data_IF_606745406446
#
_entry.id   IF_606745406446
#
_cell.length_a   1.000
_cell.length_b   1.000
_cell.length_c   1.000
_cell.angle_alpha   90.00
_cell.angle_beta   90.00
_cell.angle_gamma   90.00
#
_symmetry.space_group_name_H-M   'P 1'
#
loop_
_entity.id
_entity.type
_entity.pdbx_description
1 polymer ?
#
# COMPACT_ATOMS: atom_id res chain seq x y z
N UNK A 1 -26.39 -21.14 6.98
CA UNK A 1 -26.14 -20.23 6.69
C UNK A 1 -25.88 -20.33 4.96
N UNK A 2 -26.25 -20.15 4.13
CA UNK A 2 -25.86 -20.49 2.95
C UNK A 2 -25.25 -19.35 1.99
N UNK A 3 -23.82 -18.88 2.20
CA UNK A 3 -23.32 -18.25 1.40
C UNK A 3 -23.68 -17.89 -0.06
N UNK A 4 -24.53 -17.32 -0.64
CA UNK A 4 -24.98 -17.27 -2.04
C UNK A 4 -23.78 -16.95 -2.81
N UNK A 5 -22.92 -17.44 -3.60
CA UNK A 5 -21.53 -16.45 -4.04
C UNK A 5 -22.37 -16.35 -5.27
N UNK A 6 -22.52 -14.99 -5.85
CA UNK A 6 -23.01 -14.53 -7.04
C UNK A 6 -21.55 -14.63 -8.33
N UNK A 7 -22.28 -15.42 -9.31
CA UNK A 7 -21.45 -15.79 -10.44
C UNK A 7 -21.35 -14.61 -11.08
N UNK A 8 -20.04 -14.32 -11.39
CA UNK A 8 -19.86 -12.66 -12.48
C UNK A 8 -19.77 -13.09 -13.81
N UNK A 9 -20.78 -12.68 -14.34
CA UNK A 9 -21.01 -12.56 -16.17
C UNK A 9 -19.44 -12.31 -16.19
N UNK A 10 -19.32 -12.73 -17.86
CA UNK A 10 -18.44 -12.53 -18.95
C UNK A 10 -18.84 -11.60 -19.64
N UNK A 11 -17.87 -10.83 -20.30
CA UNK A 11 -17.92 -9.56 -21.27
C UNK A 11 -18.58 -10.70 -22.93
N UNK A 12 -19.74 -9.81 -23.45
CA UNK A 12 -20.46 -9.98 -24.35
C UNK A 12 -19.22 -9.97 -25.63
N UNK A 13 -17.86 -9.19 -25.67
CA UNK A 13 -17.40 -9.28 -26.85
C UNK A 13 -17.03 -10.13 -27.14
N UNK A 14 -16.45 -10.31 -28.03
CA UNK A 14 -16.30 -11.46 -29.15
C UNK A 14 -14.27 -11.71 -28.91
N UNK A 15 -13.99 -13.13 -28.31
CA UNK A 15 -13.03 -13.28 -27.47
C UNK A 15 -12.48 -12.38 -26.13
N UNK A 16 -13.37 -12.05 -25.64
CA UNK A 16 -13.22 -10.98 -24.56
C UNK A 16 -13.61 -12.11 -23.38
N UNK A 17 -12.24 -12.34 -22.48
CA UNK A 17 -12.38 -13.06 -21.07
C UNK A 17 -12.43 -12.18 -19.77
N UNK A 18 -12.79 -10.99 -19.99
CA UNK A 18 -13.07 -10.02 -18.79
C UNK A 18 -14.55 -10.09 -18.87
N UNK A 19 -14.35 -10.01 -17.04
CA UNK A 19 -15.88 -9.73 -16.59
C UNK A 19 -16.63 -8.38 -17.03
N UNK A 20 -18.02 -8.70 -16.90
CA UNK A 20 -19.00 -7.90 -17.96
C UNK A 20 -19.19 -7.19 -16.26
N UNK A 21 -19.12 -5.69 -16.31
CA UNK A 21 -19.42 -4.62 -15.36
C UNK A 21 -20.41 -4.30 -15.15
N UNK A 22 -21.45 -3.49 -16.18
CA UNK A 22 -22.42 -2.98 -16.59
C UNK A 22 -23.07 -3.81 -17.78
N UNK A 23 -24.13 -3.31 -17.86
CA UNK A 23 -24.78 -3.79 -19.94
C UNK A 23 -23.93 -5.13 -20.57
N UNK A 24 -23.67 -5.60 -19.73
CA UNK A 24 -23.24 -7.52 -20.41
C UNK A 24 -21.55 -6.81 -21.14
N UNK A 25 -21.14 -5.44 -20.51
CA UNK A 25 -19.61 -5.35 -21.30
C UNK A 25 -18.20 -5.27 -20.37
N UNK A 26 -17.33 -4.98 -20.32
CA UNK A 26 -16.25 -4.97 -18.83
C UNK A 26 -16.10 -3.66 -19.32
N UNK A 27 -15.34 -3.15 -18.77
CA UNK A 27 -14.71 -1.37 -19.09
C UNK A 27 -14.42 -1.30 -20.22
N UNK A 28 -13.45 -1.79 -20.87
CA UNK A 28 -12.73 -2.02 -21.92
C UNK A 28 -13.59 -1.50 -23.12
N UNK A 29 -14.34 -2.44 -23.55
CA UNK A 29 -15.57 -2.73 -24.37
C UNK A 29 -17.12 -1.80 -23.81
N UNK A 30 -16.59 -0.58 -23.16
CA UNK A 30 -17.63 0.17 -23.28
C UNK A 30 -18.62 0.44 -21.77
N UNK A 31 -18.45 0.15 -20.75
CA UNK A 31 -19.35 -0.74 -19.64
C UNK A 31 -18.37 0.56 -18.88
N UNK A 32 -20.06 1.81 -18.57
CA UNK A 32 -19.67 2.86 -17.94
C UNK A 32 -19.40 2.48 -16.51
N UNK A 33 -18.91 2.71 -16.03
CA UNK A 33 -18.39 2.49 -14.05
C UNK A 33 -18.72 3.90 -13.57
N UNK A 34 -19.57 4.05 -13.32
CA UNK A 34 -20.16 5.24 -12.72
C UNK A 34 -19.78 5.24 -11.03
N UNK A 35 -18.39 5.42 -10.42
CA UNK A 35 -18.44 5.62 -9.06
C UNK A 35 -19.42 7.35 -8.25
N UNK A 36 -20.19 6.69 -7.41
CA UNK A 36 -20.65 7.32 -6.56
C UNK A 36 -19.82 8.12 -5.39
N UNK A 37 -19.89 9.84 -5.71
CA UNK A 37 -19.08 10.52 -4.65
C UNK A 37 -20.03 10.77 -3.09
N UNK A 38 -18.89 10.82 -2.00
CA UNK A 38 -19.29 10.92 -0.74
C UNK A 38 -20.26 11.44 -0.60
N UNK A 39 -21.35 11.06 0.09
CA UNK A 39 -22.69 11.98 0.45
C UNK A 39 -22.21 13.16 1.47
N UNK A 40 -21.09 13.35 1.80
CA UNK A 40 -21.00 14.37 2.71
C UNK A 40 -20.59 15.42 1.86
N UNK A 41 -21.39 16.62 2.44
CA UNK A 41 -20.87 17.89 1.51
C UNK A 41 -19.37 18.47 1.70
N UNK A 42 -19.02 19.03 0.27
CA UNK A 42 -17.70 19.19 -0.08
C UNK A 42 -16.56 17.76 -0.06
N UNK A 43 -16.74 16.58 -0.07
CA UNK A 43 -16.49 15.20 -0.25
C UNK A 43 -15.93 15.13 -1.58
N UNK A 44 -15.07 15.01 -1.95
CA UNK A 44 -14.01 14.44 -3.15
C UNK A 44 -13.98 13.11 -3.10
N UNK A 45 -14.47 12.53 -2.20
CA UNK A 45 -13.90 11.14 -1.97
C UNK A 45 -14.60 10.18 -2.56
N UNK A 46 -14.40 9.47 -3.33
CA UNK A 46 -15.41 8.16 -4.10
C UNK A 46 -16.52 7.36 -2.56
N UNK A 47 -17.51 7.28 -2.88
CA UNK A 47 -18.62 6.44 -2.10
C UNK A 47 -18.11 5.05 -1.79
N UNK A 48 -17.90 4.29 -0.79
CA UNK A 48 -18.07 3.19 -0.68
C UNK A 48 -19.28 2.47 -0.33
N UNK A 49 -19.36 0.97 0.58
CA UNK A 49 -20.79 0.90 0.96
C UNK A 49 -21.22 1.68 1.97
N UNK A 50 -22.55 2.12 1.48
CA UNK A 50 -23.51 2.90 2.45
C UNK A 50 -23.33 4.46 2.18
N UNK A 51 -22.91 5.16 0.64
CA UNK A 51 -22.86 6.56 0.36
C UNK A 51 -22.35 7.49 0.53
N UNK A 52 -21.42 6.41 2.15
CA UNK A 52 -19.49 7.55 2.48
C UNK A 52 -18.62 7.18 1.70
N UNK A 53 -17.84 7.40 2.15
CA UNK A 53 -16.28 7.35 1.93
C UNK A 53 -15.50 6.57 3.25
N UNK A 54 -14.05 6.23 3.13
CA UNK A 54 -13.71 5.32 4.05
C UNK A 54 -14.11 6.69 5.50
N UNK A 55 -13.68 8.04 5.01
CA UNK A 55 -12.73 8.81 6.08
C UNK A 55 -14.58 9.22 6.81
N UNK A 56 -15.84 9.22 5.92
CA UNK A 56 -16.70 9.60 6.30
C UNK A 56 -17.77 8.24 7.23
N UNK A 57 -17.33 7.39 7.29
CA UNK A 57 -17.56 6.01 7.99
C UNK A 57 -18.26 5.21 7.15
N UNK A 58 -17.49 5.19 5.68
CA UNK A 58 -17.85 4.00 5.00
C UNK A 58 -17.46 2.38 6.29
N UNK A 59 -18.16 1.34 6.32
CA UNK A 59 -17.98 0.44 7.10
C UNK A 59 -16.87 -0.49 6.17
N UNK A 60 -16.14 -0.94 6.58
CA UNK A 60 -15.06 -1.53 6.97
C UNK A 60 -15.06 -3.10 7.24
N UNK A 61 -15.12 -4.17 6.61
CA UNK A 61 -15.29 -5.50 7.23
C UNK A 61 -14.03 -5.32 7.75
N UNK A 62 -14.15 -5.26 9.38
CA UNK A 62 -12.49 -5.52 10.18
C UNK A 62 -13.56 -6.80 10.82
N UNK A 63 -12.50 -7.62 10.63
CA UNK A 63 -12.38 -9.32 11.18
C UNK A 63 -11.63 -9.27 12.68
N UNK A 64 -11.76 -10.42 13.59
CA UNK A 64 -10.85 -10.18 14.52
C UNK A 64 -9.90 -11.43 14.44
N UNK A 65 -8.71 -11.73 14.75
CA UNK A 65 -7.51 -12.51 14.58
C UNK A 65 -8.05 -13.72 15.03
N UNK A 66 -8.25 -14.89 13.59
CA UNK A 66 -8.06 -15.72 14.29
C UNK A 66 -7.64 -17.16 15.07
N UNK A 67 -6.68 -16.34 15.69
CA UNK A 67 -6.06 -16.89 16.76
C UNK A 67 -6.57 -17.34 18.20
N UNK A 68 -6.60 -18.25 18.99
CA UNK A 68 -7.17 -18.48 20.34
C UNK A 68 -7.00 -17.26 20.95
N UNK A 69 -7.75 -17.04 21.65
CA UNK A 69 -8.01 -15.49 22.63
C UNK A 69 -7.56 -14.38 22.19
N UNK A 70 -7.30 -14.32 20.77
CA UNK A 70 -6.75 -13.45 20.09
C UNK A 70 -8.33 -11.61 19.51
N UNK A 71 -8.30 -11.11 20.47
CA UNK A 71 -9.29 -9.66 20.56
C UNK A 71 -8.32 -8.40 19.11
N UNK A 72 -7.18 -8.42 18.79
CA UNK A 72 -6.41 -7.89 17.94
C UNK A 72 -7.43 -8.05 16.18
N UNK A 73 -7.69 -6.80 15.54
CA UNK A 73 -8.31 -6.98 14.26
C UNK A 73 -6.93 -8.15 13.09
N UNK A 74 -7.85 -8.82 12.78
CA UNK A 74 -7.04 -9.45 11.40
C UNK A 74 -6.52 -8.55 10.29
N UNK A 75 -5.01 -8.70 10.23
CA UNK A 75 -4.60 -7.44 8.94
C UNK A 75 -4.58 -7.86 7.60
N UNK A 76 -4.30 -9.07 7.65
CA UNK A 76 -4.12 -10.25 6.30
C UNK A 76 -4.49 -11.59 6.76
N UNK A 77 -5.14 -11.59 5.89
CA UNK A 77 -5.32 -14.07 5.84
C UNK A 77 -5.77 -14.13 6.94
N UNK A 78 -6.76 -13.57 7.84
CA UNK A 78 -7.51 -13.73 8.58
C UNK A 78 -6.65 -13.90 10.13
N UNK A 79 -5.75 -13.64 10.55
CA UNK A 79 -4.68 -12.80 11.43
C UNK A 79 -4.13 -11.86 11.53
N UNK A 80 -3.71 -11.18 12.81
CA UNK A 80 -3.13 -9.89 13.18
C UNK A 80 -1.78 -10.31 13.04
N UNK A 81 -0.86 -9.03 13.08
CA UNK A 81 0.33 -8.93 12.85
C UNK A 81 1.38 -9.77 14.13
N UNK A 82 0.66 -9.87 15.16
CA UNK A 82 1.64 -10.99 16.41
C UNK A 82 1.77 -12.03 15.75
N UNK A 83 0.27 -12.69 15.21
CA UNK A 83 0.03 -14.06 14.45
C UNK A 83 0.14 -14.55 13.09
N UNK A 84 0.90 -13.85 12.42
CA UNK A 84 1.42 -14.30 11.38
C UNK A 84 1.20 -13.15 10.50
N UNK A 85 0.22 -11.95 10.15
CA UNK A 85 0.07 -11.30 8.92
C UNK A 85 1.41 -10.39 8.96
N UNK A 86 2.04 -10.91 7.63
CA UNK A 86 3.32 -10.45 6.75
C UNK A 86 3.05 -9.54 6.53
N UNK A 87 3.98 -8.28 7.26
CA UNK A 87 4.18 -7.19 6.72
C UNK A 87 4.90 -8.09 5.48
N UNK A 88 4.40 -6.79 4.21
CA UNK A 88 4.95 -6.96 2.59
C UNK A 88 7.13 -6.59 3.05
N UNK A 89 7.31 -7.89 2.81
CA UNK A 89 9.29 -7.99 3.17
C UNK A 89 9.32 -6.39 2.02
N UNK A 90 9.98 -5.84 2.96
CA UNK A 90 10.92 -4.07 1.82
C UNK A 90 11.83 -5.56 1.37
N UNK A 91 11.80 -5.53 0.00
CA UNK A 91 12.50 -6.30 -0.63
C UNK A 91 13.66 -4.59 -1.08
N UNK A 92 14.99 -5.29 -1.39
CA UNK A 92 16.29 -4.42 -1.20
C UNK A 92 15.91 -4.20 -3.22
N UNK A 93 16.67 -3.19 -3.94
CA UNK A 93 17.00 -3.12 -5.11
C UNK A 93 18.28 -3.99 -5.34
N UNK A 94 17.13 -4.51 -6.60
CA UNK A 94 18.40 -5.31 -6.99
C UNK A 94 19.82 -5.03 -8.44
N UNK A 95 19.54 -3.80 -8.11
CA UNK A 95 21.17 -3.04 -8.71
C UNK A 95 21.95 -3.73 -7.66
N UNK A 96 23.00 -4.50 -8.10
CA UNK A 96 24.88 -4.60 -7.15
C UNK A 96 24.62 -4.04 -6.31
N UNK A 97 25.29 -4.20 -4.93
CA UNK A 97 25.88 -2.55 -4.56
C UNK A 97 24.71 -1.83 -3.88
N UNK A 98 23.27 -1.70 -4.37
CA UNK A 98 22.33 -1.02 -3.92
C UNK A 98 21.81 -1.27 -2.60
N UNK A 99 22.15 -0.21 -1.14
CA UNK A 99 21.41 -0.71 0.33
C UNK A 99 19.65 -0.10 0.00
N UNK A 100 19.41 1.05 -0.73
CA UNK A 100 17.91 1.21 -0.94
C UNK A 100 17.16 0.29 -1.24
N UNK A 101 15.54 0.25 -0.37
CA UNK A 101 14.57 -0.45 -1.23
C UNK A 101 14.07 0.14 -2.22
N UNK A 102 13.73 -1.38 -2.92
CA UNK A 102 12.71 -1.38 -4.15
C UNK A 102 11.45 -1.03 -3.84
N UNK A 103 10.73 -0.32 -4.57
CA UNK A 103 9.75 0.45 -5.20
C UNK A 103 9.12 -0.17 -5.68
N UNK A 104 9.34 -0.11 -7.21
CA UNK A 104 8.38 -1.03 -7.79
C UNK A 104 9.31 -1.86 -8.91
N UNK A 105 8.74 -2.45 -9.64
CA UNK A 105 9.70 -3.41 -10.40
C UNK A 105 11.02 -4.14 -9.63
N UNK A 106 11.09 -4.10 -8.80
CA UNK A 106 12.56 -4.78 -8.15
C UNK A 106 13.65 -3.81 -7.97
N UNK A 107 13.55 -2.39 -8.54
CA UNK A 107 14.35 -1.28 -7.84
C UNK A 107 14.20 -0.44 -7.13
N UNK A 108 14.97 0.35 -6.81
CA UNK A 108 14.57 1.77 -6.53
C UNK A 108 14.43 2.89 -6.98
N UNK A 109 14.09 3.94 -6.21
CA UNK A 109 13.85 5.60 -7.06
C UNK A 109 14.74 5.71 -8.04
N UNK A 110 16.18 5.55 -7.38
CA UNK A 110 17.11 5.95 -7.90
C UNK A 110 18.05 5.21 -8.91
N UNK A 111 17.27 4.11 -9.28
CA UNK A 111 17.53 3.36 -10.61
C UNK A 111 15.83 2.91 -10.92
N UNK A 112 15.33 3.68 -11.53
CA UNK A 112 14.18 3.64 -12.16
C UNK A 112 12.78 3.11 -11.45
N UNK A 113 12.97 3.15 -10.61
CA UNK A 113 11.54 2.70 -9.65
C UNK A 113 10.20 3.60 -10.22
N UNK A 114 9.57 3.55 -10.78
CA UNK A 114 8.17 4.53 -11.54
C UNK A 114 7.11 4.45 -10.36
N UNK A 115 6.83 5.66 -10.00
CA UNK A 115 5.46 5.88 -9.30
C UNK A 115 4.27 5.88 -10.26
N UNK A 116 2.99 4.72 -10.43
CA UNK A 116 2.05 4.85 -10.79
C UNK A 116 1.41 6.17 -10.61
N UNK A 117 1.09 7.09 -11.08
CA UNK A 117 0.17 8.69 -10.80
C UNK A 117 -1.34 8.37 -11.46
N UNK A 118 -2.29 9.05 -10.88
CA UNK A 118 -3.51 8.43 -11.71
C UNK A 118 -4.36 9.49 -12.27
N UNK A 119 -3.28 10.35 -12.85
CA UNK A 119 -3.50 11.26 -13.95
C UNK A 119 -1.92 12.12 -14.08
N UNK A 120 -1.86 12.24 -15.23
CA UNK A 120 -0.49 12.61 -15.30
C UNK A 120 -0.43 14.38 -15.34
N UNK A 121 -1.55 14.78 -15.26
CA UNK A 121 -1.88 16.50 -15.10
C UNK A 121 -1.16 17.04 -13.94
N UNK A 122 -0.87 15.96 -12.76
CA UNK A 122 -0.27 16.62 -11.16
C UNK A 122 0.92 15.55 -11.10
N UNK A 123 1.82 15.43 -11.35
CA UNK A 123 3.16 14.83 -11.41
C UNK A 123 4.50 16.30 -10.88
N UNK A 124 3.79 17.35 -10.51
CA UNK A 124 4.56 18.39 -10.33
C UNK A 124 5.07 18.66 -8.84
N UNK A 125 3.99 17.91 -7.51
CA UNK A 125 4.42 18.51 -6.26
C UNK A 125 5.21 17.41 -5.11
N UNK A 126 6.06 16.86 -5.79
CA UNK A 126 7.11 15.94 -5.11
C UNK A 126 8.26 16.12 -5.63
N UNK A 127 9.35 16.72 -5.06
CA UNK A 127 10.39 17.47 -5.56
C UNK A 127 11.55 16.46 -5.43
N UNK A 128 10.82 15.50 -6.37
CA UNK A 128 12.27 14.23 -6.87
C UNK A 128 11.65 13.92 -8.11
N UNK A 129 12.72 14.23 -9.16
CA UNK A 129 12.24 13.47 -10.77
C UNK A 129 11.87 11.98 -10.75
N UNK A 130 10.94 11.25 -10.59
CA UNK A 130 10.43 10.44 -10.46
C UNK A 130 9.71 10.18 -12.02
N UNK A 131 10.09 9.70 -12.86
CA UNK A 131 9.13 8.96 -14.05
C UNK A 131 7.91 8.25 -13.43
N UNK A 132 6.58 9.03 -14.24
CA UNK A 132 5.34 8.50 -14.24
C UNK A 132 5.17 7.98 -15.07
N UNK A 133 4.27 6.98 -14.71
CA UNK A 133 4.26 5.79 -16.01
C UNK A 133 2.63 5.71 -16.13
N UNK A 134 2.01 6.67 -16.89
CA UNK A 134 0.52 6.96 -17.62
C UNK A 134 -0.14 5.26 -17.71
N UNK A 135 -1.08 5.24 -17.59
CA UNK A 135 -2.36 3.85 -17.47
C UNK A 135 -2.42 3.62 -18.86
N UNK A 136 -1.67 3.03 -19.66
CA UNK A 136 -2.52 2.67 -21.22
C UNK A 136 -1.62 3.47 -22.26
N UNK A 137 -0.72 2.51 -23.00
CA UNK A 137 -1.11 2.26 -24.25
C UNK A 137 -0.19 1.00 -24.54
N UNK A 138 -0.82 -0.35 -25.11
CA UNK A 138 -0.12 -1.56 -25.86
C UNK A 138 0.41 -0.97 -26.98
N UNK A 139 1.30 -0.50 -27.57
CA UNK A 139 2.36 -1.04 -28.54
C UNK A 139 3.18 -1.68 -28.92
N UNK A 140 2.83 -2.86 -29.48
CA UNK A 140 3.56 -3.73 -30.08
C UNK A 140 4.53 -2.60 -31.33
N UNK A 141 5.79 -2.28 -30.96
CA UNK A 141 6.98 -1.93 -32.39
C UNK A 141 8.14 -1.55 -31.63
N UNK A 142 9.52 -1.93 -32.26
CA UNK A 142 10.14 -2.70 -33.03
C UNK A 142 11.19 -3.01 -32.38
N UNK A 143 12.04 -4.02 -32.97
CA UNK A 143 13.54 -4.45 -33.01
C UNK A 143 14.54 -3.48 -33.41
N UNK A 144 14.24 -2.39 -32.72
CA UNK A 144 15.70 -1.49 -33.23
C UNK A 144 17.11 -1.51 -32.82
N UNK A 145 17.65 -2.23 -32.59
CA UNK A 145 19.50 -2.22 -32.57
C UNK A 145 19.95 -0.90 -31.85
N UNK A 146 19.45 -0.71 -30.70
CA UNK A 146 20.87 0.70 -30.18
C UNK A 146 22.09 0.50 -29.80
N UNK A 147 22.85 0.50 -30.79
CA UNK A 147 24.22 0.47 -30.21
C UNK A 147 24.96 1.22 -29.57
N UNK A 148 25.36 0.40 -28.04
CA UNK A 148 25.88 1.23 -26.88
C UNK A 148 26.47 2.84 -26.32
N UNK A 149 25.29 3.63 -27.11
CA UNK A 149 26.24 5.36 -26.35
C UNK A 149 26.53 5.69 -25.09
N UNK A 150 27.79 5.53 -24.72
CA UNK A 150 28.51 6.42 -23.66
C UNK A 150 28.52 6.42 -22.35
N UNK A 151 29.09 5.68 -21.54
CA UNK A 151 29.46 5.60 -20.02
C UNK A 151 30.02 7.09 -20.19
N UNK A 152 29.16 7.68 -19.16
CA UNK A 152 30.01 9.10 -18.54
C UNK A 152 31.04 8.71 -17.18
N UNK A 153 32.31 9.22 -17.31
CA UNK A 153 32.93 8.97 -17.00
C UNK A 153 33.03 9.23 -15.13
N UNK A 154 33.49 8.20 -14.43
CA UNK A 154 33.97 8.41 -12.74
C UNK A 154 34.40 9.70 -12.80
N UNK A 155 33.72 10.80 -11.78
CA UNK A 155 34.25 11.36 -10.95
C UNK A 155 34.33 10.92 -9.74
N UNK A 156 35.62 10.53 -8.95
CA UNK A 156 35.70 9.90 -7.75
C UNK A 156 35.68 11.31 -6.60
N UNK A 157 34.32 11.55 -5.98
CA UNK A 157 34.38 12.52 -4.84
C UNK A 157 34.79 11.51 -3.58
N UNK A 158 35.35 12.12 -2.80
CA UNK A 158 36.05 11.34 -1.57
C UNK A 158 34.93 11.25 -0.58
N UNK A 159 35.32 9.85 0.32
CA UNK A 159 34.13 9.49 1.34
C UNK A 159 34.49 10.25 2.48
N UNK A 160 33.23 10.78 2.71
CA UNK A 160 33.28 11.63 4.01
C UNK A 160 33.24 10.36 5.41
N UNK A 161 34.69 10.46 6.22
CA UNK A 161 34.95 9.72 7.55
C UNK A 161 33.51 10.03 8.17
N UNK A 162 33.06 8.43 8.91
CA UNK A 162 32.20 8.14 9.60
C UNK A 162 32.85 8.66 11.21
N UNK A 163 32.24 9.98 11.53
CA UNK A 163 32.16 10.05 13.00
C UNK A 163 31.70 9.13 14.06
N UNK A 164 32.32 8.58 14.64
CA UNK A 164 31.77 7.77 15.61
C UNK A 164 31.30 8.67 16.70
N UNK A 165 29.73 8.32 16.66
CA UNK A 165 29.08 8.94 17.91
C UNK A 165 28.72 7.99 18.86
N UNK A 166 29.27 9.41 19.99
CA UNK A 166 29.66 8.43 21.69
C UNK A 166 28.52 7.88 21.78
N UNK A 167 27.81 6.66 22.39
CA UNK A 167 27.03 5.73 23.08
C UNK A 167 26.65 6.71 24.35
N UNK A 168 25.41 7.23 24.57
CA UNK A 168 24.90 8.41 25.52
C UNK A 168 23.91 6.88 26.12
N UNK A 169 24.90 6.42 27.27
CA UNK A 169 24.11 5.56 28.20
C UNK A 169 22.93 6.34 28.72
N UNK A 170 21.68 5.92 28.79
CA UNK A 170 20.51 6.35 29.18
C UNK A 170 20.65 6.02 30.72
N UNK A 171 20.20 6.63 31.79
CA UNK A 171 20.04 6.17 33.37
C UNK A 171 19.07 5.13 33.13
N UNK A 172 19.22 3.71 34.29
CA UNK A 172 18.24 3.17 34.62
C UNK A 172 16.98 3.70 35.58
N UNK A 173 15.68 3.65 34.80
CA UNK A 173 14.51 4.28 35.59
C UNK A 173 14.29 3.27 37.01
N UNK A 174 14.65 3.00 37.95
CA UNK A 174 14.04 2.24 38.88
C UNK A 174 12.42 2.57 39.13
N UNK A 175 12.26 1.08 39.34
CA UNK A 175 10.48 0.51 38.75
C UNK A 175 10.20 1.32 40.49
N UNK A 176 9.34 1.91 40.79
CA UNK A 176 8.59 2.34 42.21
C UNK A 176 7.83 0.91 42.52
N UNK A 177 7.85 0.10 42.85
CA UNK A 177 6.94 -0.75 43.76
C UNK A 177 5.35 -1.05 43.83
N UNK A 178 5.07 -1.90 43.52
CA UNK A 178 3.40 -2.27 44.15
C UNK A 178 3.24 -2.05 45.67
N UNK A 179 2.58 -1.57 45.79
CA UNK A 179 2.09 -0.95 47.63
C UNK A 179 0.54 -1.63 47.25
N UNK A 180 0.54 -2.55 47.36
CA UNK A 180 -1.23 -3.78 48.15
C UNK A 180 -0.98 -3.37 49.65
N UNK A 181 -1.95 -2.42 49.79
CA UNK A 181 -2.71 -2.09 51.00
C UNK A 181 -3.92 -1.13 50.78
N UNK A 182 -4.83 -2.21 51.67
CA UNK A 182 -6.06 -1.31 52.15
C UNK A 182 -6.92 -0.44 51.72
N UNK A 183 -7.75 -1.44 50.50
CA UNK A 183 -9.70 -0.82 51.10
C UNK A 183 -10.39 -2.58 51.62
N UNK A 184 -10.33 -2.72 52.81
CA UNK A 184 -11.38 -3.04 53.83
C UNK A 184 -11.80 -1.91 54.49
N UNK A 185 -12.94 -1.60 54.07
CA UNK A 185 -13.85 -0.75 55.46
C UNK A 185 -15.06 -0.56 54.90
N UNK A 186 -16.08 -1.20 55.26
CA UNK A 186 -17.84 -0.84 55.18
C UNK A 186 -18.33 -1.49 54.05
N UNK A 187 -18.69 -2.74 54.57
CA UNK A 187 -20.46 -3.34 54.37
C UNK A 187 -20.89 -3.59 55.96
N UNK A 188 -21.90 -2.80 56.09
CA UNK A 188 -22.71 -3.15 57.59
C UNK A 188 -23.22 -2.14 58.05
N UNK A 189 -24.47 -2.02 57.39
CA UNK A 189 -25.89 -1.36 58.12
C UNK A 189 -26.66 -1.04 56.92
#
# INVERSE_FOLDING_TARGET
MSSTTKKKNTCKAENCTKYAVKSGVCVAHGANKQYKRCDTDGCNNFAQKGGVCARHGAKRKRTECSAHDCTNIAQARGVCRKHGAKRSERKRCDVEGCVKIAQSGGVCIGHGAVKKCSSLEECEKQGIDIPCIGSNDEQEEDDEEVEPQKKRAKTESPSPARLDTPHIKLPEIADPADDSASLQVYAMI
#
